data_IF_272259569900
#
_entry.id   IF_272259569900
#
_cell.length_a   1.000
_cell.length_b   1.000
_cell.length_c   1.000
_cell.angle_alpha   90.00
_cell.angle_beta   90.00
_cell.angle_gamma   90.00
#
_symmetry.space_group_name_H-M   'P 1'
#
loop_
_entity.id
_entity.type
_entity.pdbx_description
1 polymer ?
#
# COMPACT_ATOMS: atom_id res chain seq x y z
N UNK A 1 -8.08 4.49 39.31
CA UNK A 1 -8.02 4.05 40.71
C UNK A 1 -7.85 2.45 40.94
N UNK A 2 -6.56 1.58 41.54
CA UNK A 2 -6.14 0.04 41.25
C UNK A 2 -6.93 -0.44 42.68
N UNK A 3 -7.54 -1.32 42.66
CA UNK A 3 -7.93 -2.43 43.96
C UNK A 3 -6.72 -1.59 45.21
N UNK A 4 -5.93 -1.27 44.72
CA UNK A 4 -4.55 -0.95 45.78
C UNK A 4 -4.93 0.57 46.43
N UNK A 5 -4.88 1.14 45.50
CA UNK A 5 -5.38 2.66 45.31
C UNK A 5 -6.83 2.62 46.32
N UNK A 6 -8.27 2.13 45.78
CA UNK A 6 -8.91 2.06 46.70
C UNK A 6 -8.75 1.36 48.34
N UNK A 7 -8.19 0.99 48.61
CA UNK A 7 -7.74 -0.18 50.09
C UNK A 7 -6.65 0.94 50.73
N UNK A 8 -5.87 1.77 50.30
CA UNK A 8 -5.39 3.07 50.61
C UNK A 8 -6.11 4.17 50.85
N UNK A 9 -7.06 4.66 50.02
CA UNK A 9 -8.15 5.56 50.51
C UNK A 9 -9.01 4.95 51.64
N UNK A 10 -10.01 3.65 52.37
CA UNK A 10 -10.40 3.47 52.79
C UNK A 10 -9.59 3.39 54.17
N UNK A 11 -8.12 3.89 53.78
CA UNK A 11 -6.99 3.23 55.09
C UNK A 11 -6.77 4.86 55.72
N UNK A 12 -6.89 5.28 54.39
CA UNK A 12 -6.54 6.70 54.76
C UNK A 12 -7.98 7.64 55.69
N UNK A 13 -9.08 7.49 55.52
CA UNK A 13 -10.27 7.57 55.76
C UNK A 13 -10.77 7.27 57.54
N UNK A 14 -9.90 5.93 57.82
CA UNK A 14 -10.01 5.15 58.99
C UNK A 14 -9.29 5.90 59.71
N UNK A 15 -7.44 6.63 59.53
CA UNK A 15 -6.78 6.93 59.85
C UNK A 15 -6.96 8.38 60.31
N UNK A 16 -7.61 9.02 59.57
CA UNK A 16 -7.33 10.98 59.25
C UNK A 16 -8.85 11.05 58.79
N UNK A 17 -9.82 11.02 58.87
CA UNK A 17 -11.29 11.65 57.83
C UNK A 17 -10.87 13.18 57.98
N UNK A 18 -10.10 13.86 59.16
CA UNK A 18 -9.74 15.78 58.38
C UNK A 18 -9.01 15.92 57.61
N UNK A 19 -7.87 14.61 57.50
CA UNK A 19 -6.73 15.15 56.36
C UNK A 19 -7.37 14.35 55.10
N UNK A 20 -8.08 13.11 54.91
CA UNK A 20 -9.03 12.65 53.90
C UNK A 20 -9.55 13.98 53.02
N UNK A 21 -10.57 14.42 54.05
CA UNK A 21 -11.52 15.62 53.17
C UNK A 21 -10.20 16.62 52.60
N UNK A 22 -9.13 17.25 53.17
CA UNK A 22 -8.30 18.03 52.44
C UNK A 22 -7.71 17.56 51.05
N UNK A 23 -7.79 15.91 50.74
CA UNK A 23 -7.23 15.59 49.51
C UNK A 23 -8.48 15.60 48.66
N UNK A 24 -9.37 16.50 48.73
CA UNK A 24 -10.27 16.91 47.73
C UNK A 24 -10.46 18.59 46.99
N UNK A 25 -9.72 18.29 46.11
CA UNK A 25 -9.70 19.57 45.40
C UNK A 25 -11.00 20.16 44.44
N UNK A 26 -11.54 21.17 44.40
CA UNK A 26 -12.48 21.29 43.23
C UNK A 26 -12.31 20.97 42.18
N UNK A 27 -11.46 21.38 41.62
CA UNK A 27 -10.47 21.11 40.29
C UNK A 27 -10.15 19.88 39.61
N UNK A 28 -9.93 18.91 41.00
CA UNK A 28 -9.53 17.04 40.70
C UNK A 28 -11.17 16.35 40.56
N UNK A 29 -10.26 15.02 40.17
CA UNK A 29 -11.50 13.72 40.56
C UNK A 29 -12.53 13.96 41.63
N UNK A 30 -13.88 13.33 41.91
CA UNK A 30 -14.10 13.45 43.43
C UNK A 30 -13.48 11.68 43.64
N UNK A 31 -13.36 11.90 45.14
CA UNK A 31 -13.04 10.72 45.86
C UNK A 31 -13.97 10.26 46.32
N UNK A 32 -15.19 11.00 46.58
CA UNK A 32 -16.25 9.83 46.98
C UNK A 32 -16.66 8.58 46.33
N UNK A 33 -17.05 7.52 46.97
CA UNK A 33 -17.19 6.21 46.96
C UNK A 33 -16.15 5.37 46.22
N UNK A 34 -14.92 5.15 46.46
CA UNK A 34 -13.83 4.98 45.89
C UNK A 34 -14.06 3.26 45.04
N UNK A 35 -14.47 3.15 43.66
CA UNK A 35 -14.19 2.10 43.21
C UNK A 35 -12.92 1.86 42.23
N UNK A 36 -13.03 0.21 42.26
CA UNK A 36 -11.86 0.19 40.84
C UNK A 36 -12.13 0.74 39.44
N UNK A 37 -11.14 1.51 38.72
CA UNK A 37 -12.04 1.90 37.67
C UNK A 37 -12.17 3.46 37.94
N UNK A 38 -12.14 3.67 38.96
CA UNK A 38 -12.50 5.44 38.87
C UNK A 38 -11.48 6.62 38.34
N UNK A 39 -11.36 7.97 38.08
CA UNK A 39 -10.39 8.42 38.09
C UNK A 39 -9.37 8.80 39.50
N UNK A 40 -8.25 8.74 38.94
CA UNK A 40 -7.81 9.68 40.66
C UNK A 40 -6.96 10.36 40.00
N UNK A 41 -6.45 11.61 40.34
CA UNK A 41 -5.25 12.66 39.76
C UNK A 41 -4.07 12.24 40.59
N UNK A 42 -3.04 13.11 39.51
CA UNK A 42 -1.41 12.68 40.60
C UNK A 42 -1.04 13.31 41.38
N UNK A 43 -1.90 14.58 41.66
CA UNK A 43 -1.52 15.59 43.08
C UNK A 43 -2.21 14.50 44.44
N UNK A 44 -3.62 14.41 44.24
CA UNK A 44 -4.08 13.28 44.68
C UNK A 44 -3.45 12.12 45.32
N UNK A 45 -2.80 11.11 44.25
CA UNK A 45 -2.00 10.30 44.28
C UNK A 45 -0.44 10.68 45.37
N UNK A 46 -0.62 11.62 45.30
CA UNK A 46 1.29 12.13 46.01
C UNK A 46 0.67 12.16 47.47
N UNK A 47 -0.60 12.67 47.66
CA UNK A 47 -0.74 13.82 48.71
C UNK A 47 -1.36 12.11 49.51
N UNK A 48 -2.31 11.46 49.16
CA UNK A 48 -2.46 10.45 49.80
C UNK A 48 -1.26 9.35 50.59
N UNK A 49 0.36 9.08 49.59
CA UNK A 49 1.33 8.44 50.27
C UNK A 49 1.75 9.47 50.99
N UNK A 50 1.59 10.52 50.94
CA UNK A 50 2.41 11.52 52.19
C UNK A 50 1.25 11.45 53.41
N UNK A 51 -0.04 11.10 53.26
CA UNK A 51 -0.68 11.14 54.49
C UNK A 51 -0.17 9.34 54.48
N UNK A 52 -0.12 8.23 54.37
CA UNK A 52 0.04 7.19 54.78
C UNK A 52 1.43 6.89 55.34
N UNK A 53 2.47 7.61 54.89
CA UNK A 53 3.57 8.07 55.43
C UNK A 53 4.00 8.60 56.55
N UNK A 54 3.19 9.33 56.97
CA UNK A 54 2.76 10.30 58.08
C UNK A 54 2.59 9.60 59.18
N UNK A 55 1.48 8.93 58.90
CA UNK A 55 0.64 7.77 59.97
C UNK A 55 1.19 6.17 59.99
N UNK A 56 2.32 5.71 58.90
CA UNK A 56 3.26 4.78 58.95
C UNK A 56 3.50 4.09 60.20
N UNK A 57 4.14 5.16 60.99
CA UNK A 57 4.75 4.64 62.45
C UNK A 57 3.65 4.59 63.85
N UNK A 58 2.48 5.03 63.44
CA UNK A 58 1.33 4.99 63.90
C UNK A 58 0.81 3.16 63.84
N UNK A 59 1.00 2.58 63.04
CA UNK A 59 0.07 1.54 62.30
C UNK A 59 1.03 0.60 62.30
N UNK A 60 1.86 0.54 62.82
CA UNK A 60 2.79 -0.96 63.37
C UNK A 60 2.03 -1.86 64.95
N UNK A 61 1.49 -0.98 65.07
CA UNK A 61 0.53 -1.67 66.14
C UNK A 61 -0.43 -1.67 66.47
N UNK A 62 -1.17 -2.39 65.12
CA UNK A 62 -2.59 -2.53 65.40
C UNK A 62 -2.88 -4.39 65.33
N UNK A 63 -2.97 -5.00 66.25
CA UNK A 63 -3.30 -6.05 65.73
C UNK A 63 -4.67 -6.59 65.64
N UNK A 64 -5.18 -7.78 65.20
CA UNK A 64 -5.79 -7.90 64.06
C UNK A 64 -6.30 -7.58 62.16
N UNK A 65 -5.92 -8.33 61.89
CA UNK A 65 -6.60 -9.22 60.85
C UNK A 65 -5.28 -10.24 60.06
N UNK A 66 -5.73 -11.26 60.31
CA UNK A 66 -4.81 -12.56 59.12
C UNK A 66 -5.00 -12.55 57.85
N UNK A 67 -4.27 -12.62 57.18
CA UNK A 67 -3.90 -13.12 55.78
C UNK A 67 -3.97 -12.07 54.77
N UNK A 68 -3.21 -11.01 54.73
CA UNK A 68 -2.38 -10.27 54.04
C UNK A 68 -1.34 -9.71 54.26
N UNK A 69 -0.05 -9.74 53.22
CA UNK A 69 1.23 -9.27 53.70
C UNK A 69 1.57 -7.57 53.91
N UNK A 70 2.07 -7.20 54.76
CA UNK A 70 2.13 -6.17 54.83
C UNK A 70 2.47 -4.83 53.69
N UNK A 71 1.20 -4.79 53.23
CA UNK A 71 1.42 -3.46 52.02
C UNK A 71 1.97 -2.25 52.38
N UNK A 72 3.23 -2.02 51.97
CA UNK A 72 3.69 -0.81 52.10
C UNK A 72 3.16 -0.06 51.20
N UNK A 73 2.44 1.02 51.56
CA UNK A 73 1.40 1.86 50.86
C UNK A 73 2.85 3.02 50.61
N UNK A 74 3.65 2.64 50.05
CA UNK A 74 4.74 3.67 48.90
C UNK A 74 3.74 4.34 47.63
N UNK A 75 4.65 5.29 47.14
CA UNK A 75 4.11 6.02 46.13
C UNK A 75 4.22 5.07 44.55
N UNK A 76 5.51 4.27 44.86
CA UNK A 76 5.98 3.49 43.97
C UNK A 76 5.51 2.26 44.02
N UNK A 77 4.59 2.22 44.93
CA UNK A 77 3.59 0.69 44.93
C UNK A 77 2.42 1.32 44.19
N UNK A 78 1.63 2.11 44.79
CA UNK A 78 0.35 2.71 44.24
C UNK A 78 0.35 3.53 42.76
N UNK A 79 1.54 3.89 41.97
CA UNK A 79 1.98 4.10 40.73
C UNK A 79 2.15 2.54 39.97
N UNK A 80 2.56 1.35 40.26
CA UNK A 80 2.80 0.53 39.64
C UNK A 80 1.18 -0.49 38.58
N UNK A 81 0.30 -0.17 39.66
CA UNK A 81 -0.76 -0.63 38.67
C UNK A 81 -1.81 0.82 38.06
N UNK A 82 -1.28 2.14 38.07
CA UNK A 82 -1.94 3.13 37.43
C UNK A 82 -1.70 2.82 36.01
N UNK A 83 -2.69 3.65 35.48
CA UNK A 83 -2.38 3.72 33.74
C UNK A 83 -2.63 5.33 33.61
N UNK A 84 -2.21 6.09 32.48
CA UNK A 84 -2.71 7.17 32.04
C UNK A 84 -3.74 7.44 31.41
N UNK A 85 -4.84 7.97 31.31
CA UNK A 85 -6.03 7.97 31.02
C UNK A 85 -5.85 9.15 29.95
N UNK A 86 -6.16 8.42 28.74
CA UNK A 86 -5.94 8.82 27.44
C UNK A 86 -7.44 8.94 26.95
N UNK A 87 -8.32 9.89 26.75
CA UNK A 87 -9.62 10.39 26.40
C UNK A 87 -9.75 9.33 25.18
N UNK A 88 -10.90 8.65 24.94
CA UNK A 88 -11.21 8.22 23.13
C UNK A 88 -10.95 9.06 22.64
N UNK A 89 -10.71 8.63 21.23
CA UNK A 89 -10.42 9.42 20.13
C UNK A 89 -11.42 10.20 19.80
N UNK A 90 -11.93 11.24 19.29
CA UNK A 90 -12.99 11.66 19.25
C UNK A 90 -13.95 11.19 17.77
N UNK A 91 -15.05 11.33 17.67
CA UNK A 91 -15.76 10.81 16.88
C UNK A 91 -15.41 11.05 15.32
N UNK A 92 -15.36 10.30 14.67
CA UNK A 92 -15.11 10.61 13.35
C UNK A 92 -16.35 11.69 12.74
N UNK A 93 -15.94 12.88 12.27
CA UNK A 93 -16.39 13.80 11.67
C UNK A 93 -17.37 12.97 10.47
N UNK A 94 -18.73 13.13 9.88
CA UNK A 94 -19.84 13.11 9.45
C UNK A 94 -19.05 13.56 7.30
N UNK A 95 -18.73 12.82 6.72
CA UNK A 95 -18.16 13.21 5.51
C UNK A 95 -19.00 14.38 5.19
N UNK A 96 -18.14 15.40 4.67
CA UNK A 96 -19.29 16.40 3.76
C UNK A 96 -20.26 15.79 2.24
N UNK A 97 -21.18 16.71 2.35
CA UNK A 97 -22.17 16.71 1.54
C UNK A 97 -21.43 17.01 0.18
N UNK A 98 -20.62 17.32 -0.44
CA UNK A 98 -19.22 17.37 -1.74
C UNK A 98 -19.18 16.29 -1.98
N UNK A 99 -18.35 15.68 -0.58
CA UNK A 99 -17.85 13.89 -1.02
C UNK A 99 -18.59 13.28 -1.32
N UNK A 100 -20.10 12.84 -0.37
CA UNK A 100 -20.92 12.03 -0.77
C UNK A 100 -21.23 12.24 -2.17
N UNK A 101 -21.51 13.52 -2.57
CA UNK A 101 -22.29 13.61 -3.81
C UNK A 101 -20.75 13.39 -5.12
N UNK A 102 -19.28 13.44 -4.81
CA UNK A 102 -18.13 12.98 -5.53
C UNK A 102 -17.98 11.52 -5.58
N UNK A 103 -18.42 10.97 -4.86
CA UNK A 103 -18.54 9.48 -4.37
C UNK A 103 -19.75 8.56 -5.52
N UNK A 104 -20.81 9.63 -5.20
CA UNK A 104 -21.98 9.06 -5.75
C UNK A 104 -21.92 8.82 -7.55
N UNK A 105 -20.90 10.13 -7.61
CA UNK A 105 -20.34 10.39 -9.13
C UNK A 105 -19.75 9.18 -9.88
N UNK A 106 -18.90 9.14 -9.24
CA UNK A 106 -17.45 7.62 -8.84
C UNK A 106 -18.23 6.54 -9.06
N UNK A 107 -19.41 6.29 -8.32
CA UNK A 107 -20.11 4.51 -8.42
C UNK A 107 -20.92 4.70 -9.46
N UNK A 108 -21.47 5.98 -9.95
CA UNK A 108 -22.10 6.04 -11.61
C UNK A 108 -21.24 5.43 -12.76
N UNK A 109 -20.21 6.44 -12.80
CA UNK A 109 -18.89 5.94 -13.61
C UNK A 109 -18.21 4.77 -13.65
N UNK A 110 -18.28 4.29 -12.77
CA UNK A 110 -17.77 2.94 -12.31
C UNK A 110 -18.82 1.68 -12.74
N UNK A 111 -19.99 1.97 -12.69
CA UNK A 111 -21.16 0.81 -12.73
C UNK A 111 -21.47 1.20 -14.47
N UNK A 112 -21.39 2.25 -15.11
CA UNK A 112 -21.43 2.64 -16.46
C UNK A 112 -20.31 1.92 -17.53
N UNK A 113 -19.04 1.89 -16.87
CA UNK A 113 -18.05 1.44 -17.36
C UNK A 113 -18.39 -0.16 -17.19
N UNK A 114 -18.77 -0.83 -16.10
CA UNK A 114 -19.01 -2.31 -16.26
C UNK A 114 -20.11 -2.43 -16.95
N UNK A 115 -21.06 -1.75 -17.20
CA UNK A 115 -22.17 -2.32 -18.20
C UNK A 115 -21.83 -1.87 -19.64
N UNK A 116 -21.03 -1.08 -19.90
CA UNK A 116 -20.32 -1.66 -21.15
C UNK A 116 -20.00 -2.15 -21.34
N UNK A 117 -19.09 -2.67 -20.79
CA UNK A 117 -18.05 -3.99 -20.63
C UNK A 117 -18.95 -5.68 -20.54
N UNK A 118 -20.07 -5.17 -20.12
CA UNK A 118 -21.04 -6.78 -19.95
C UNK A 118 -22.24 -6.48 -21.83
N UNK A 119 -22.24 -5.06 -22.35
CA UNK A 119 -23.00 -5.05 -23.43
C UNK A 119 -21.77 -5.23 -24.89
N UNK A 120 -20.59 -4.64 -24.47
CA UNK A 120 -19.39 -4.89 -25.78
C UNK A 120 -18.54 -5.79 -24.56
N UNK A 121 -18.94 -7.15 -25.06
CA UNK A 121 -17.77 -8.56 -24.38
C UNK A 121 -16.47 -8.04 -25.17
N UNK A 122 -15.35 -7.74 -25.12
CA UNK A 122 -14.13 -7.37 -25.49
C UNK A 122 -14.31 -8.75 -26.11
N UNK A 123 -14.09 -9.29 -27.78
CA UNK A 123 -14.20 -10.32 -28.26
C UNK A 123 -12.49 -11.40 -27.88
N UNK A 124 -13.05 -12.45 -26.82
CA UNK A 124 -12.26 -13.02 -26.59
C UNK A 124 -11.48 -13.43 -27.18
N UNK A 125 -9.90 -13.10 -27.28
CA UNK A 125 -8.66 -14.05 -28.36
C UNK A 125 -8.93 -15.24 -26.77
N UNK A 126 -9.29 -16.34 -26.90
CA UNK A 126 -8.91 -17.10 -26.28
C UNK A 126 -7.78 -17.81 -26.08
N UNK A 127 -7.05 -17.44 -24.87
CA UNK A 127 -6.43 -18.33 -24.49
C UNK A 127 -6.18 -18.24 -22.86
N UNK A 128 -7.46 -18.87 -22.52
CA UNK A 128 -7.40 -19.51 -20.87
C UNK A 128 -6.29 -20.56 -21.31
N UNK A 129 -5.19 -20.08 -20.57
CA UNK A 129 -4.13 -20.94 -20.61
C UNK A 129 -3.82 -21.35 -18.56
N UNK A 130 -4.91 -22.02 -18.24
CA UNK A 130 -4.88 -22.32 -16.78
C UNK A 130 -3.67 -22.55 -16.04
N UNK A 131 -3.60 -21.24 -15.19
CA UNK A 131 -2.17 -20.74 -14.38
C UNK A 131 -2.25 -21.77 -13.21
N UNK A 132 -1.69 -22.41 -12.75
CA UNK A 132 -1.33 -23.43 -11.83
C UNK A 132 -1.23 -22.39 -10.41
N UNK A 133 -1.90 -22.89 -9.27
CA UNK A 133 -1.94 -22.04 -8.36
C UNK A 133 -0.78 -21.45 -7.01
N UNK A 134 0.36 -21.92 -7.79
CA UNK A 134 1.73 -21.92 -6.59
C UNK A 134 2.53 -21.58 -7.90
N UNK A 135 2.88 -20.16 -8.15
CA UNK A 135 3.86 -19.51 -8.39
C UNK A 135 4.28 -17.88 -7.69
N UNK A 136 5.59 -17.75 -7.39
CA UNK A 136 5.32 -16.57 -6.69
C UNK A 136 5.17 -15.16 -7.93
N UNK A 137 4.47 -14.08 -6.93
CA UNK A 137 4.27 -13.12 -8.10
C UNK A 137 5.38 -12.47 -8.80
N UNK A 138 6.05 -12.48 -9.47
CA UNK A 138 6.89 -11.58 -10.20
C UNK A 138 6.36 -10.70 -10.76
N UNK A 139 6.17 -9.96 -10.80
CA UNK A 139 5.42 -8.55 -10.99
C UNK A 139 6.43 -8.60 -12.70
N UNK A 140 5.54 -9.25 -13.67
CA UNK A 140 6.20 -9.37 -15.03
C UNK A 140 5.01 -7.99 -15.93
N UNK A 141 5.42 -7.14 -15.87
CA UNK A 141 4.79 -5.92 -17.16
C UNK A 141 4.86 -6.54 -18.16
N UNK A 142 3.93 -6.75 -18.37
CA UNK A 142 4.30 -7.23 -20.56
C UNK A 142 3.05 -8.75 -21.06
N UNK A 143 1.81 -8.29 -21.52
CA UNK A 143 1.25 -8.24 -22.27
C UNK A 143 -0.37 -7.56 -22.65
N UNK A 144 -0.10 -7.11 -23.92
CA UNK A 144 -0.75 -7.35 -25.29
C UNK A 144 -2.92 -7.09 -24.62
N UNK A 145 -3.15 -5.65 -23.41
CA UNK A 145 -4.58 -5.91 -23.95
C UNK A 145 -4.33 -5.29 -25.32
N UNK A 146 -5.24 -5.01 -25.79
CA UNK A 146 -5.85 -3.67 -26.74
C UNK A 146 -5.95 -2.51 -25.87
N UNK A 147 -4.89 -1.83 -25.99
CA UNK A 147 -4.90 -0.59 -24.47
C UNK A 147 -5.55 0.55 -25.71
N UNK A 148 -6.63 1.10 -24.72
CA UNK A 148 -6.88 2.78 -25.19
C UNK A 148 -6.41 3.05 -25.74
N UNK A 149 -6.22 3.92 -26.51
CA UNK A 149 -5.36 5.27 -27.16
C UNK A 149 -4.74 6.16 -26.33
N UNK A 150 -5.88 6.35 -25.00
CA UNK A 150 -5.26 7.30 -23.65
C UNK A 150 -4.18 6.43 -22.86
N UNK A 151 -4.49 5.29 -22.85
CA UNK A 151 -3.12 4.18 -21.93
C UNK A 151 -1.56 4.09 -22.68
N UNK A 152 -1.96 4.23 -23.72
CA UNK A 152 -0.46 4.45 -24.70
C UNK A 152 -0.24 5.71 -24.44
N UNK A 153 -0.82 6.84 -24.43
CA UNK A 153 0.06 8.03 -24.32
C UNK A 153 0.95 8.58 -22.91
N UNK A 154 -0.42 7.99 -21.78
CA UNK A 154 0.55 7.82 -20.39
C UNK A 154 1.90 6.96 -20.46
N UNK A 155 1.61 6.28 -21.19
CA UNK A 155 3.05 4.87 -20.72
C UNK A 155 4.02 5.61 -21.39
N UNK A 156 4.01 6.21 -22.69
CA UNK A 156 4.99 6.64 -24.26
C UNK A 156 5.53 8.30 -22.71
N UNK A 157 4.16 8.96 -22.10
CA UNK A 157 5.00 9.82 -21.59
C UNK A 157 5.53 9.46 -20.07
N UNK A 158 4.96 8.80 -19.55
CA UNK A 158 6.04 8.26 -18.57
C UNK A 158 7.67 7.54 -18.45
N UNK A 159 7.52 6.97 -19.74
CA UNK A 159 8.88 6.70 -20.71
C UNK A 159 10.14 7.85 -21.03
N UNK A 160 8.85 8.64 -21.35
CA UNK A 160 10.11 9.95 -21.45
C UNK A 160 10.45 11.13 -20.49
N UNK A 161 9.47 10.82 -19.29
CA UNK A 161 9.61 11.69 -18.07
C UNK A 161 10.45 11.27 -17.09
N UNK A 162 10.69 10.15 -16.73
CA UNK A 162 11.68 8.86 -16.66
C UNK A 162 13.18 8.82 -17.26
N UNK A 163 12.82 9.31 -18.85
CA UNK A 163 14.33 9.15 -19.46
C UNK A 163 14.81 10.55 -19.26
N UNK A 164 14.22 11.71 -19.02
CA UNK A 164 14.62 13.16 -19.22
C UNK A 164 15.30 13.34 -17.67
N UNK A 165 14.61 12.82 -16.05
CA UNK A 165 15.07 12.61 -15.20
C UNK A 165 16.60 12.00 -14.82
N UNK A 166 16.41 10.96 -15.92
CA UNK A 166 18.22 9.79 -15.87
C UNK A 166 19.31 11.19 -15.94
N UNK A 167 18.86 11.36 -17.52
CA UNK A 167 19.66 11.99 -18.24
C UNK A 167 20.14 13.68 -17.09
N UNK A 168 19.39 13.83 -16.47
CA UNK A 168 19.14 15.03 -15.70
C UNK A 168 20.19 15.18 -14.63
N UNK A 169 20.12 13.61 -14.18
CA UNK A 169 20.79 13.33 -12.68
C UNK A 169 22.14 13.26 -13.57
N UNK A 170 22.36 12.19 -14.50
CA UNK A 170 23.79 12.06 -15.43
C UNK A 170 24.10 13.34 -15.29
N UNK A 171 24.14 14.47 -15.75
CA UNK A 171 24.61 15.58 -16.54
C UNK A 171 25.21 16.23 -14.90
N UNK A 172 24.19 16.71 -13.84
CA UNK A 172 24.70 16.88 -12.41
C UNK A 172 25.42 16.45 -11.94
N UNK A 173 25.40 14.83 -11.92
CA UNK A 173 26.21 14.08 -11.30
C UNK A 173 27.68 14.26 -12.09
N UNK A 174 27.69 14.35 -13.29
CA UNK A 174 29.09 15.05 -13.77
C UNK A 174 29.28 15.96 -13.19
N UNK A 175 28.50 17.12 -13.35
CA UNK A 175 29.18 18.48 -13.49
C UNK A 175 29.80 18.50 -11.89
N UNK A 176 29.20 17.86 -11.08
CA UNK A 176 30.08 18.28 -9.99
C UNK A 176 31.05 17.16 -9.54
N UNK A 177 31.18 15.94 -10.25
CA UNK A 177 32.41 15.40 -10.28
C UNK A 177 33.41 15.99 -10.90
N UNK A 178 33.41 16.61 -12.05
CA UNK A 178 34.63 17.44 -12.91
C UNK A 178 34.89 18.98 -11.96
N UNK A 179 34.03 19.16 -11.35
CA UNK A 179 34.02 20.41 -10.63
C UNK A 179 34.60 20.15 -9.24
N UNK A 180 34.72 18.79 -8.35
CA UNK A 180 35.42 18.64 -7.74
C UNK A 180 37.08 17.74 -7.79
N UNK A 181 36.98 17.26 -9.30
CA UNK A 181 38.23 16.81 -10.00
C UNK A 181 39.11 17.80 -10.00
N UNK A 182 38.53 19.24 -10.50
CA UNK A 182 38.63 20.19 -11.24
C UNK A 182 39.03 21.53 -9.95
N UNK A 183 39.11 21.18 -8.38
CA UNK A 183 39.32 21.84 -7.82
C UNK A 183 40.86 22.64 -7.40
N UNK A 184 41.70 21.98 -7.94
CA UNK A 184 43.40 22.52 -8.24
C UNK A 184 43.17 23.70 -9.38
N UNK A 185 42.13 23.86 -10.06
CA UNK A 185 42.37 24.86 -11.51
C UNK A 185 41.82 26.11 -11.07
N UNK A 186 42.14 27.00 -12.12
CA UNK A 186 41.15 27.96 -11.65
C UNK A 186 40.15 28.34 -11.83
N UNK A 187 39.13 29.21 -11.84
CA UNK A 187 37.68 29.29 -11.39
C UNK A 187 37.07 29.22 -13.01
N UNK A 188 37.83 29.83 -13.90
CA UNK A 188 37.01 30.07 -15.60
C UNK A 188 37.30 28.83 -15.92
N UNK A 189 38.93 28.22 -16.03
CA UNK A 189 39.28 26.98 -16.53
C UNK A 189 38.50 25.85 -15.91
N UNK A 190 37.83 25.67 -14.49
CA UNK A 190 37.21 24.92 -13.84
C UNK A 190 35.27 24.83 -14.19
N UNK A 191 35.21 25.91 -14.34
CA UNK A 191 33.64 26.18 -14.91
C UNK A 191 33.68 25.67 -16.52
N UNK A 192 34.65 26.23 -17.04
CA UNK A 192 34.74 25.80 -18.33
C UNK A 192 34.56 24.22 -18.66
N UNK A 193 35.09 23.83 -18.07
CA UNK A 193 35.33 22.41 -18.03
C UNK A 193 34.47 21.19 -17.47
N UNK A 194 33.49 22.32 -16.35
CA UNK A 194 32.28 21.49 -15.89
C UNK A 194 31.22 21.46 -16.73
N UNK A 195 31.45 22.48 -17.35
CA UNK A 195 29.77 22.67 -18.26
C UNK A 195 30.56 22.40 -19.37
N UNK A 196 31.52 22.60 -20.06
CA UNK A 196 31.84 21.24 -21.30
C UNK A 196 31.50 19.90 -21.04
N UNK A 197 31.74 19.52 -19.93
CA UNK A 197 31.44 18.22 -19.70
C UNK A 197 30.55 17.55 -19.56
N UNK A 198 29.70 18.10 -18.69
CA UNK A 198 28.29 17.51 -18.98
C UNK A 198 27.82 18.44 -20.10
N UNK A 199 27.64 18.90 -20.83
CA UNK A 199 27.38 19.45 -22.21
C UNK A 199 27.54 18.00 -23.23
N UNK A 200 28.75 17.34 -23.08
CA UNK A 200 29.43 16.25 -23.78
C UNK A 200 28.49 15.33 -23.27
N UNK A 201 28.33 14.78 -22.07
CA UNK A 201 27.92 14.11 -21.22
C UNK A 201 26.03 13.97 -21.98
N UNK A 202 25.37 15.31 -21.93
CA UNK A 202 24.35 15.26 -22.69
C UNK A 202 24.22 14.78 -23.99
N UNK A 203 25.30 14.99 -25.15
CA UNK A 203 25.01 14.41 -26.37
C UNK A 203 25.09 13.36 -25.97
N UNK A 204 25.86 12.29 -25.26
CA UNK A 204 26.50 10.80 -25.32
C UNK A 204 24.68 10.33 -25.12
N UNK A 205 24.70 10.96 -24.28
CA UNK A 205 22.75 10.40 -23.95
C UNK A 205 21.92 10.46 -25.00
N UNK A 206 21.90 11.61 -25.05
CA UNK A 206 20.80 11.96 -26.57
C UNK A 206 21.12 11.24 -27.64
N UNK A 207 22.31 10.62 -28.23
CA UNK A 207 23.10 9.67 -29.08
C UNK A 207 22.91 8.63 -28.79
N UNK A 208 22.97 8.09 -27.45
CA UNK A 208 22.49 6.04 -27.39
C UNK A 208 20.85 6.24 -27.12
N UNK A 209 19.81 7.23 -26.93
CA UNK A 209 18.45 7.41 -27.22
C UNK A 209 18.30 7.19 -28.15
N UNK A 210 18.50 8.33 -29.32
CA UNK A 210 18.42 8.17 -30.86
C UNK A 210 18.78 6.93 -31.56
N UNK A 211 20.00 6.24 -31.06
CA UNK A 211 20.29 4.73 -31.31
C UNK A 211 19.56 3.82 -31.18
N UNK A 212 19.16 3.77 -29.82
CA UNK A 212 17.76 2.77 -29.01
C UNK A 212 16.90 3.19 -30.34
N UNK A 213 16.11 4.02 -30.44
CA UNK A 213 14.73 4.13 -31.09
C UNK A 213 14.98 3.94 -32.63
N UNK A 214 16.47 4.03 -32.88
CA UNK A 214 16.46 3.98 -34.56
C UNK A 214 16.53 2.30 -34.54
N UNK A 215 17.46 1.25 -33.41
CA UNK A 215 17.38 0.27 -33.44
C UNK A 215 15.61 -0.78 -33.55
N UNK A 216 14.99 -0.14 -32.41
CA UNK A 216 13.65 -0.52 -31.54
C UNK A 216 12.69 -0.30 -33.30
N UNK A 217 12.97 0.77 -34.01
CA UNK A 217 11.91 0.82 -35.36
C UNK A 217 12.54 0.32 -36.56
N UNK A 218 14.01 -0.11 -36.39
CA UNK A 218 14.14 -1.10 -37.22
C UNK A 218 14.08 -2.58 -37.39
N UNK A 219 13.94 -2.97 -35.80
CA UNK A 219 13.54 -4.56 -35.62
C UNK A 219 11.77 -4.53 -36.02
N UNK A 220 11.05 -3.45 -35.60
CA UNK A 220 9.48 -3.30 -35.83
C UNK A 220 9.19 -3.12 -36.88
N UNK A 221 9.80 -2.73 -38.17
CA UNK A 221 9.94 -2.94 -39.74
C UNK A 221 10.42 -4.32 -40.17
N UNK A 222 11.44 -4.80 -39.90
CA UNK A 222 11.96 -6.20 -40.19
C UNK A 222 10.55 -7.49 -39.95
N UNK A 223 9.95 -7.15 -38.78
CA UNK A 223 9.03 -8.11 -38.12
C UNK A 223 7.67 -8.16 -38.80
N UNK A 224 7.14 -7.05 -39.39
CA UNK A 224 5.98 -6.51 -40.06
C UNK A 224 6.42 -7.14 -41.33
N UNK A 225 7.28 -6.88 -42.07
CA UNK A 225 8.36 -7.43 -43.40
C UNK A 225 7.95 -9.46 -43.53
N UNK A 226 7.67 -10.05 -42.00
CA UNK A 226 7.54 -11.35 -42.03
C UNK A 226 6.17 -11.58 -42.28
N UNK A 227 5.47 -12.48 -43.40
CA UNK A 227 3.92 -12.73 -43.66
C UNK A 227 3.63 -13.59 -42.80
N UNK A 228 3.06 -13.44 -42.33
CA UNK A 228 2.07 -14.30 -41.79
C UNK A 228 1.45 -15.53 -42.48
N UNK A 229 1.83 -16.57 -42.15
CA UNK A 229 1.23 -18.19 -42.71
C UNK A 229 0.13 -18.72 -41.79
N UNK A 230 -0.99 -18.24 -41.94
CA UNK A 230 -2.24 -18.95 -40.94
C UNK A 230 -2.17 -20.22 -41.68
N UNK A 231 -2.21 -21.21 -40.55
CA UNK A 231 -2.44 -22.35 -41.13
C UNK A 231 -4.08 -22.56 -40.69
N UNK A 232 -4.96 -23.39 -41.62
CA UNK A 232 -6.45 -23.32 -40.83
C UNK A 232 -6.23 -25.05 -40.42
N UNK A 233 -6.49 -25.23 -39.39
CA UNK A 233 -6.40 -26.33 -38.58
C UNK A 233 -7.55 -27.27 -38.49
N UNK A 234 -9.25 -26.46 -38.77
CA UNK A 234 -9.85 -26.88 -38.95
C UNK A 234 -11.24 -26.23 -39.55
N UNK A 235 -11.21 -26.65 -40.95
CA UNK A 235 -12.89 -25.76 -41.33
C UNK A 235 -13.93 -27.26 -41.11
N UNK A 236 -14.92 -26.62 -40.50
CA UNK A 236 -16.25 -27.78 -40.03
C UNK A 236 -17.44 -26.65 -41.29
N UNK A 237 -16.86 -27.65 -42.45
CA UNK A 237 -18.40 -27.44 -43.51
C UNK A 237 -19.82 -28.06 -42.56
N UNK A 238 -20.31 -27.29 -42.50
CA UNK A 238 -21.81 -27.53 -41.99
C UNK A 238 -22.61 -27.28 -43.24
N UNK A 239 -22.22 -28.83 -43.95
CA UNK A 239 -24.00 -28.61 -44.95
C UNK A 239 -25.00 -28.78 -44.40
N UNK A 240 -25.66 -27.98 -44.74
CA UNK A 240 -27.34 -27.68 -44.30
C UNK A 240 -28.29 -28.78 -45.40
N UNK A 241 -28.80 -29.58 -44.03
CA UNK A 241 -29.48 -30.68 -44.58
C UNK A 241 -30.60 -30.51 -45.43
N UNK A 242 -30.97 -31.52 -46.07
CA UNK A 242 -31.97 -31.35 -46.62
C UNK A 242 -32.38 -33.05 -47.64
N UNK A 243 -33.13 -33.49 -46.60
CA UNK A 243 -33.53 -34.69 -46.44
C UNK A 243 -32.99 -36.05 -47.31
N UNK A 244 -32.49 -37.38 -46.73
CA UNK A 244 -33.04 -38.25 -46.65
C UNK A 244 -32.17 -39.67 -45.95
N UNK A 245 -33.22 -40.52 -45.85
CA UNK A 245 -32.56 -41.74 -44.59
C UNK A 245 -31.93 -42.39 -45.91
N UNK A 246 -30.89 -43.24 -45.86
CA UNK A 246 -30.49 -44.91 -45.98
C UNK A 246 -29.33 -44.49 -45.64
N UNK A 247 -29.09 -46.69 -44.96
CA UNK A 247 -28.43 -47.48 -43.90
C UNK A 247 -26.96 -47.44 -44.04
N UNK A 248 -26.17 -47.54 -43.18
CA UNK A 248 -25.05 -47.97 -42.79
C UNK A 248 -24.61 -49.09 -42.93
N UNK A 249 -23.87 -49.18 -43.82
CA UNK A 249 -22.67 -49.94 -44.10
C UNK A 249 -20.79 -49.48 -44.57
N UNK A 250 -19.71 -49.75 -43.75
CA UNK A 250 -18.71 -50.52 -44.84
C UNK A 250 -17.89 -49.57 -44.27
N UNK A 251 -17.03 -49.99 -43.43
CA UNK A 251 -15.11 -49.51 -42.91
C UNK A 251 -14.27 -49.05 -43.88
N UNK A 252 -13.42 -48.28 -43.99
CA UNK A 252 -12.33 -48.34 -44.94
C UNK A 252 -11.37 -47.52 -44.38
N UNK A 253 -10.03 -48.24 -44.16
CA UNK A 253 -8.95 -47.78 -43.22
C UNK A 253 -8.53 -47.18 -44.39
N UNK A 254 -7.99 -45.73 -44.36
CA UNK A 254 -7.68 -44.39 -45.45
C UNK A 254 -6.55 -43.93 -43.94
N UNK A 255 -5.25 -43.77 -44.66
CA UNK A 255 -4.18 -43.13 -43.70
C UNK A 255 -4.22 -41.46 -43.11
N UNK A 256 -4.14 -40.88 -42.84
CA UNK A 256 -4.37 -39.32 -42.26
C UNK A 256 -3.28 -38.83 -43.22
N UNK A 257 -3.33 -38.59 -44.48
CA UNK A 257 -2.91 -37.75 -45.24
C UNK A 257 -3.31 -36.45 -45.19
N UNK A 258 -2.25 -35.81 -44.10
CA UNK A 258 -2.69 -34.12 -43.87
C UNK A 258 -2.67 -33.24 -45.12
N UNK A 259 -3.85 -32.84 -45.15
CA UNK A 259 -4.87 -31.62 -46.01
C UNK A 259 -4.24 -30.38 -45.57
N UNK A 260 -3.53 -30.00 -45.49
CA UNK A 260 -3.19 -28.65 -44.87
C UNK A 260 -3.39 -27.84 -46.18
N UNK A 261 -4.40 -27.13 -46.20
CA UNK A 261 -4.74 -26.37 -47.97
C UNK A 261 -3.87 -24.79 -47.32
N UNK A 262 -2.90 -24.14 -48.28
CA UNK A 262 -2.27 -22.21 -47.99
C UNK A 262 -3.42 -21.96 -48.98
N UNK A 263 -3.85 -20.98 -48.32
CA UNK A 263 -4.79 -19.87 -49.02
C UNK A 263 -3.50 -19.26 -49.63
N UNK A 264 -3.67 -19.16 -50.50
CA UNK A 264 -2.58 -18.11 -51.63
C UNK A 264 -3.28 -16.66 -51.72
N UNK A 265 -3.08 -15.99 -50.55
CA UNK A 265 -3.18 -14.33 -50.49
C UNK A 265 -2.85 -14.15 -51.19
N UNK A 266 -3.37 -13.48 -52.92
CA UNK A 266 -3.16 -12.90 -53.78
C UNK A 266 -3.01 -11.13 -52.65
N UNK A 267 -1.27 -10.68 -53.03
CA UNK A 267 -1.40 -9.22 -52.10
C UNK A 267 -1.94 -8.30 -53.18
N UNK A 268 -2.20 -7.20 -53.28
CA UNK A 268 -2.02 -6.36 -53.82
C UNK A 268 -1.75 -5.04 -52.41
#
# INVERSE_FOLDING_TARGET
MTPAIVRALSRAEDISPEEFGKLQLPSEPSLAGPQPGNPISHSQLIDLSKLLKKHASATSTGENQEEEPPVVYTLNTLLRSSKIYIPPPPPKPEPSPSYVALMARLRAEEEARAYTRMLNPPTSSFTSARRPPSAPVQFSIGTDAPLDEDDVGYEEVHRQMILIINVLVSIVACAVFIWVAARHWSVAKRLGLSMGGSGAVAIAEVAVYSGYVRRVKEAKRREKKKPEIKEIVQSWVIDRDSNKEVPVSGGLKGKPEECIRYRKGKHR
#
